data_IF_769651118642
#
_entry.id   IF_769651118642
#
_cell.length_a   1.000
_cell.length_b   1.000
_cell.length_c   1.000
_cell.angle_alpha   90.00
_cell.angle_beta   90.00
_cell.angle_gamma   90.00
#
_symmetry.space_group_name_H-M   'P 1'
#
loop_
_entity.id
_entity.type
_entity.pdbx_description
1 polymer ?
#
# COMPACT_ATOMS: atom_id res chain seq x y z
N UNK A 1 -24.24 -11.94 7.04
CA UNK A 1 -22.95 -12.04 7.51
C UNK A 1 -22.85 -10.93 8.14
N UNK A 2 -22.64 -10.63 10.08
CA UNK A 2 -22.30 -10.23 10.84
C UNK A 2 -23.74 -8.88 10.99
N UNK A 3 -24.51 -8.88 10.63
CA UNK A 3 -25.48 -8.04 10.77
C UNK A 3 -25.08 -6.15 10.38
N UNK A 4 -24.15 -6.50 9.56
CA UNK A 4 -24.00 -4.60 9.09
C UNK A 4 -24.48 -4.13 8.50
N UNK A 5 -24.31 -2.43 8.85
CA UNK A 5 -25.59 -1.78 8.06
C UNK A 5 -24.72 -1.42 6.53
N UNK A 6 -25.53 -0.26 5.85
CA UNK A 6 -24.95 0.23 4.66
C UNK A 6 -24.06 0.69 4.96
N UNK A 7 -23.74 1.45 5.82
CA UNK A 7 -22.61 2.91 6.10
C UNK A 7 -21.64 1.65 6.30
N UNK A 8 -21.61 0.55 6.95
CA UNK A 8 -20.62 0.08 7.89
C UNK A 8 -20.09 -1.16 6.60
N UNK A 9 -21.30 -1.74 5.75
CA UNK A 9 -20.86 -2.29 4.09
C UNK A 9 -20.00 -1.42 3.14
N UNK A 10 -20.58 -0.51 3.28
CA UNK A 10 -19.32 0.91 2.43
C UNK A 10 -18.11 1.17 3.28
N UNK A 11 -17.80 1.28 4.15
CA UNK A 11 -16.65 1.61 4.86
C UNK A 11 -15.40 0.83 4.62
N UNK A 12 -16.16 -1.03 5.21
CA UNK A 12 -14.85 -1.81 4.58
C UNK A 12 -15.06 -2.00 3.09
N UNK A 13 -15.99 -1.81 2.38
CA UNK A 13 -15.02 -1.90 0.84
C UNK A 13 -14.28 -0.69 0.36
N UNK A 14 -14.57 0.55 0.34
CA UNK A 14 -13.66 1.84 0.79
C UNK A 14 -12.06 1.04 1.27
N UNK A 15 -12.31 0.89 2.46
CA UNK A 15 -10.99 0.02 2.99
C UNK A 15 -10.59 -0.43 2.55
N UNK A 16 -10.97 -2.06 2.17
CA UNK A 16 -10.54 -3.03 1.13
C UNK A 16 -9.98 -2.41 -0.22
N UNK A 17 -10.56 -0.97 -0.72
CA UNK A 17 -9.97 -0.80 -2.34
C UNK A 17 -8.94 0.07 -1.68
N UNK A 18 -9.00 0.62 -0.78
CA UNK A 18 -7.67 1.34 -0.50
C UNK A 18 -6.16 0.82 0.12
N UNK A 19 -7.08 -0.59 0.58
CA UNK A 19 -6.39 -1.46 1.30
C UNK A 19 -5.33 -2.02 0.05
N UNK A 20 -6.07 -2.67 -0.95
CA UNK A 20 -5.76 -2.97 -2.03
C UNK A 20 -4.75 -2.09 -2.83
N UNK A 21 -4.65 -1.23 -3.28
CA UNK A 21 -3.77 -0.18 -3.89
C UNK A 21 -2.23 0.23 -2.37
N UNK A 22 -2.88 0.31 -1.52
CA UNK A 22 -1.65 0.37 -0.38
C UNK A 22 -0.44 -0.92 -1.12
N UNK A 23 -1.46 -1.98 -1.18
CA UNK A 23 -0.78 -3.13 -1.08
C UNK A 23 0.04 -3.23 -2.60
N UNK A 24 -0.39 -2.66 -3.45
CA UNK A 24 0.24 -2.68 -4.90
C UNK A 24 1.15 -1.54 -5.00
N UNK A 25 1.48 -0.81 -3.91
CA UNK A 25 2.22 0.76 -3.81
C UNK A 25 3.37 0.20 -3.06
N UNK A 26 3.25 -0.33 -1.82
CA UNK A 26 4.09 -0.34 -1.25
C UNK A 26 5.22 -1.91 -1.93
N UNK A 27 4.35 -3.20 -2.64
CA UNK A 27 4.93 -3.94 -3.73
C UNK A 27 5.89 -3.48 -4.15
N UNK A 28 5.29 -2.45 -5.32
CA UNK A 28 6.54 -1.73 -6.78
C UNK A 28 7.54 -1.02 -5.49
N UNK A 29 6.97 -0.13 -4.82
CA UNK A 29 8.45 0.17 -3.69
C UNK A 29 9.17 -0.62 -3.59
N UNK A 30 9.05 -2.34 -2.82
CA UNK A 30 10.05 -2.70 -2.39
C UNK A 30 10.51 -3.59 -3.76
N UNK A 31 9.62 -3.62 -4.47
CA UNK A 31 10.94 -4.56 -5.73
C UNK A 31 11.60 -3.86 -6.54
N UNK A 32 11.78 -2.03 -6.12
CA UNK A 32 12.65 -1.15 -6.64
C UNK A 32 13.40 -0.86 -6.24
N UNK A 33 13.41 -0.92 -4.71
CA UNK A 33 14.58 -0.58 -3.42
C UNK A 33 15.10 -2.16 -3.47
N UNK A 34 14.96 -3.22 -3.21
CA UNK A 34 15.50 -3.95 -3.60
C UNK A 34 16.32 -4.76 -4.17
N UNK A 35 15.68 -4.70 -6.03
CA UNK A 35 16.75 -4.29 -7.00
C UNK A 35 17.86 -3.85 -6.56
N UNK A 36 17.33 -1.89 -6.06
CA UNK A 36 18.84 -1.48 -6.33
C UNK A 36 19.54 -1.49 -5.41
N UNK A 37 19.16 -2.30 -3.90
CA UNK A 37 20.09 -2.80 -3.49
C UNK A 37 21.14 -4.13 -3.68
N UNK A 38 20.17 -4.72 -4.57
CA UNK A 38 20.89 -5.71 -5.30
C UNK A 38 21.99 -5.59 -6.24
N UNK A 39 21.52 -4.80 -7.22
CA UNK A 39 22.44 -4.28 -8.35
C UNK A 39 23.34 -3.05 -7.71
N UNK A 40 23.47 -2.59 -6.63
CA UNK A 40 24.25 -1.91 -6.15
C UNK A 40 25.73 -2.58 -5.65
N UNK A 41 25.79 -4.05 -5.60
CA UNK A 41 26.70 -4.91 -5.41
C UNK A 41 27.62 -5.33 -6.66
N UNK A 42 26.68 -5.38 -8.09
CA UNK A 42 27.09 -5.46 -9.10
C UNK A 42 26.69 -5.03 -10.59
N UNK A 43 26.38 -3.91 -10.71
CA UNK A 43 25.33 -3.28 -11.66
C UNK A 43 26.44 -2.15 -12.56
N UNK A 44 26.99 -3.15 -13.71
CA UNK A 44 26.99 -2.62 -14.71
C UNK A 44 25.91 -3.21 -15.69
N UNK A 45 25.21 -2.36 -16.37
CA UNK A 45 24.37 -2.71 -17.69
C UNK A 45 23.22 -3.67 -17.45
N UNK A 46 21.80 -3.26 -17.84
CA UNK A 46 20.91 -3.79 -18.19
C UNK A 46 19.70 -3.90 -17.04
N UNK A 47 18.90 -2.94 -16.95
CA UNK A 47 17.37 -3.16 -16.61
C UNK A 47 16.53 -2.44 -16.60
N UNK A 48 16.05 -1.79 -17.78
CA UNK A 48 14.80 -0.93 -17.97
C UNK A 48 14.11 -1.79 -17.69
N UNK A 49 13.14 -2.02 -16.39
CA UNK A 49 11.81 -3.26 -16.08
C UNK A 49 11.21 -2.29 -17.28
N UNK A 50 10.67 -3.02 -17.98
CA UNK A 50 9.40 -2.71 -19.05
C UNK A 50 8.09 -2.78 -18.46
N UNK A 51 7.90 -2.92 -16.66
CA UNK A 51 6.61 -2.70 -16.19
C UNK A 51 6.51 -0.99 -15.66
N UNK A 52 5.15 -1.10 -16.14
CA UNK A 52 4.49 0.34 -15.81
C UNK A 52 4.68 0.16 -13.81
N UNK A 53 5.32 0.58 -12.83
CA UNK A 53 5.47 0.46 -11.47
C UNK A 53 5.16 2.06 -11.27
N UNK A 54 4.39 2.35 -9.98
CA UNK A 54 4.35 3.38 -9.38
C UNK A 54 5.29 4.41 -9.41
N UNK A 55 6.85 3.94 -9.18
CA UNK A 55 8.31 4.81 -8.67
C UNK A 55 8.63 4.75 -10.25
N UNK A 56 8.33 3.97 -11.25
CA UNK A 56 8.92 4.21 -12.42
C UNK A 56 8.16 5.45 -13.03
N UNK A 57 6.92 5.34 -12.83
CA UNK A 57 6.08 6.43 -13.55
C UNK A 57 5.87 8.20 -12.37
N UNK A 58 6.18 8.21 -11.02
CA UNK A 58 6.34 8.90 -10.13
C UNK A 58 7.82 9.02 -9.42
N UNK A 59 8.66 8.57 -9.45
CA UNK A 59 9.48 8.57 -8.78
C UNK A 59 9.56 7.90 -7.10
N UNK A 60 10.49 7.43 -6.90
CA UNK A 60 10.48 6.58 -5.27
C UNK A 60 9.82 7.41 -4.11
N UNK A 61 10.18 8.85 -4.23
CA UNK A 61 9.54 9.96 -2.79
C UNK A 61 8.32 10.19 -3.12
N UNK A 62 7.54 10.19 -4.27
CA UNK A 62 6.47 10.48 -4.12
C UNK A 62 5.59 8.99 -4.53
N UNK A 63 5.96 8.13 -4.77
CA UNK A 63 5.21 6.84 -4.27
C UNK A 63 5.52 6.68 -2.91
N UNK A 64 6.53 6.61 -2.06
CA UNK A 64 6.28 7.12 -0.60
C UNK A 64 4.94 7.82 -0.14
N UNK A 65 4.94 9.27 -0.68
CA UNK A 65 3.65 9.90 -0.44
C UNK A 65 2.66 9.22 -0.60
N UNK A 66 2.62 9.05 -1.65
CA UNK A 66 1.42 7.69 -2.28
C UNK A 66 0.62 6.74 -1.15
N UNK A 67 1.95 5.90 -1.00
CA UNK A 67 1.43 5.12 -0.21
C UNK A 67 0.97 5.18 1.00
N UNK A 68 1.23 6.95 2.18
CA UNK A 68 1.62 7.22 3.25
C UNK A 68 -0.05 7.38 3.01
N UNK A 69 -0.34 8.42 1.64
CA UNK A 69 -1.64 8.80 1.65
C UNK A 69 -3.13 7.90 1.56
N UNK A 70 -2.78 6.78 0.99
CA UNK A 70 -3.51 5.21 0.63
C UNK A 70 -3.95 4.89 2.33
N UNK A 71 -2.56 4.97 2.92
CA UNK A 71 -2.81 4.18 3.87
C UNK A 71 -3.65 5.60 5.30
N UNK A 72 -3.55 6.21 5.31
CA UNK A 72 -4.53 7.68 5.83
C UNK A 72 -6.06 7.40 5.47
N UNK A 73 -5.86 7.50 4.05
CA UNK A 73 -7.55 7.23 3.43
C UNK A 73 -8.00 6.01 4.15
N UNK A 74 -7.31 4.80 3.91
CA UNK A 74 -7.87 3.28 4.73
C UNK A 74 -8.18 3.61 5.99
N UNK A 75 -7.17 3.87 6.58
CA UNK A 75 -7.70 4.18 8.13
C UNK A 75 -8.93 5.16 8.64
N UNK A 76 -9.10 6.59 7.69
CA UNK A 76 -9.96 6.75 7.82
C UNK A 76 -11.60 6.73 7.37
N UNK A 77 -11.25 5.46 6.52
CA UNK A 77 -12.89 4.09 6.40
C UNK A 77 -13.23 3.60 7.68
N UNK A 78 -11.92 3.29 8.02
CA UNK A 78 -12.25 2.30 9.08
C UNK A 78 -12.94 3.35 10.41
N UNK A 79 -13.10 4.97 11.06
CA UNK A 79 -13.53 5.50 11.85
C UNK A 79 -15.03 5.77 11.35
N UNK A 80 -15.44 5.39 10.13
CA UNK A 80 -16.62 4.83 9.83
C UNK A 80 -17.38 4.05 10.22
N UNK A 81 -16.46 2.99 10.97
CA UNK A 81 -17.53 1.62 11.76
C UNK A 81 -17.32 1.88 13.01
N UNK A 82 -18.55 1.58 12.97
CA UNK A 82 -18.77 1.94 15.07
C UNK A 82 -18.41 0.67 15.83
N UNK A 83 -17.75 -0.16 14.98
CA UNK A 83 -17.28 -1.17 16.11
C UNK A 83 -15.72 -1.39 15.84
N UNK A 84 -15.47 -2.31 16.55
CA UNK A 84 -13.34 -2.91 16.77
C UNK A 84 -13.11 -2.65 15.68
N UNK A 85 -11.73 -2.08 14.64
CA UNK A 85 -11.28 -2.20 13.84
C UNK A 85 -9.75 -2.26 14.07
N UNK A 86 -9.15 -2.25 15.01
CA UNK A 86 -8.11 -2.26 15.50
C UNK A 86 -6.90 -3.21 14.50
N UNK A 87 -7.76 -4.80 14.22
CA UNK A 87 -6.97 -5.49 13.66
C UNK A 87 -7.00 -5.11 12.05
N UNK A 88 -7.58 -4.34 11.89
CA UNK A 88 -8.04 -3.93 10.40
C UNK A 88 -6.82 -2.74 10.48
N UNK A 89 -6.81 -1.88 11.26
CA UNK A 89 -6.04 -0.67 11.06
C UNK A 89 -4.54 -1.48 11.14
N UNK A 90 -4.02 -2.18 11.75
CA UNK A 90 -2.77 -2.90 12.26
C UNK A 90 -2.15 -3.50 10.98
N UNK A 91 -3.24 -4.59 10.42
CA UNK A 91 -3.05 -4.92 9.06
C UNK A 91 -2.67 -3.46 8.11
N UNK A 92 -3.56 -2.67 8.01
CA UNK A 92 -2.59 -1.38 6.89
C UNK A 92 -1.47 -1.01 7.38
N UNK A 93 -0.82 -0.81 8.51
CA UNK A 93 0.19 -0.15 9.30
C UNK A 93 1.01 -1.32 8.59
N UNK A 94 1.13 -2.96 8.96
CA UNK A 94 1.71 -3.68 8.95
C UNK A 94 2.04 -3.49 6.99
N UNK A 95 1.64 -3.35 6.26
CA UNK A 95 1.48 -3.34 5.08
C UNK A 95 2.35 -2.45 4.51
N UNK A 96 2.12 -1.13 5.19
CA UNK A 96 2.93 0.44 4.86
C UNK A 96 3.95 0.18 5.35
N UNK A 97 4.75 -0.29 5.93
CA UNK A 97 6.01 -0.66 6.98
C UNK A 97 6.41 -2.01 6.68
N UNK A 98 5.87 -3.08 5.51
CA UNK A 98 6.86 -4.18 5.77
C UNK A 98 8.00 -3.94 4.23
N UNK A 99 9.00 -4.49 5.43
CA UNK A 99 10.42 -4.60 4.62
C UNK A 99 10.33 -5.78 3.83
N UNK A 100 9.94 -6.78 3.17
CA UNK A 100 9.67 -8.16 2.91
C UNK A 100 8.26 -8.40 2.21
#
# INVERSE_FOLDING_TARGET
IAAANENESKAIANYAAHLGLLFQVTDDLLDVTQTTEVLGKTAGKDRQAEKATYPAFYGLEETKRLAEKVHTAACKDLEKIERETILLREIADFILRRDK
#
